data_IF_949542840808
#
_entry.id   IF_949542840808
#
_cell.length_a   1.000
_cell.length_b   1.000
_cell.length_c   1.000
_cell.angle_alpha   90.00
_cell.angle_beta   90.00
_cell.angle_gamma   90.00
#
_symmetry.space_group_name_H-M   'P 1'
#
loop_
_entity.id
_entity.type
_entity.pdbx_description
1 polymer ?
#
# COMPACT_ATOMS: atom_id res chain seq x y z
N UNK A 1 8.63 4.30 -17.77
CA UNK A 1 7.92 3.02 -17.92
C UNK A 1 8.25 2.46 -18.77
N UNK A 2 8.50 2.72 -19.80
CA UNK A 2 9.09 1.45 -20.96
C UNK A 2 9.83 0.42 -20.85
N UNK A 3 11.25 1.16 -19.75
CA UNK A 3 12.30 -0.15 -19.29
C UNK A 3 11.22 -0.85 -17.86
N UNK A 4 10.44 -0.96 -17.56
CA UNK A 4 10.14 -1.80 -16.60
C UNK A 4 8.96 -2.64 -17.27
N UNK A 5 8.34 -2.26 -18.56
CA UNK A 5 7.21 -3.44 -18.91
C UNK A 5 8.12 -4.21 -20.12
N UNK A 6 9.17 -3.99 -20.37
CA UNK A 6 10.10 -4.69 -21.31
C UNK A 6 10.89 -5.45 -20.29
N UNK A 7 10.87 -5.30 -19.29
CA UNK A 7 11.83 -6.06 -17.94
C UNK A 7 11.10 -7.27 -17.28
N UNK A 8 9.66 -6.75 -17.36
CA UNK A 8 8.69 -7.79 -17.30
C UNK A 8 7.80 -8.73 -17.66
N UNK A 9 7.91 -8.25 -19.18
CA UNK A 9 7.81 -9.69 -20.31
C UNK A 9 9.20 -9.85 -20.60
N UNK A 10 10.43 -9.56 -20.75
CA UNK A 10 11.16 -10.58 -20.86
C UNK A 10 11.57 -11.44 -19.30
N UNK A 11 11.98 -11.18 -18.18
CA UNK A 11 11.85 -11.76 -17.02
C UNK A 11 10.97 -12.69 -16.25
N UNK A 12 9.84 -12.15 -16.92
CA UNK A 12 8.64 -12.43 -15.86
C UNK A 12 7.56 -13.12 -16.88
N UNK A 13 7.51 -13.24 -18.22
CA UNK A 13 6.80 -13.72 -18.74
C UNK A 13 5.38 -13.36 -18.91
N UNK A 14 5.31 -11.66 -18.34
CA UNK A 14 4.03 -10.97 -18.38
C UNK A 14 3.84 -10.91 -19.75
N UNK A 15 2.36 -11.01 -19.87
CA UNK A 15 1.73 -10.02 -21.27
C UNK A 15 1.91 -9.16 -21.60
N UNK A 16 2.22 -8.18 -22.80
CA UNK A 16 2.88 -6.77 -22.93
C UNK A 16 1.71 -5.56 -22.27
N UNK A 17 0.57 -5.90 -22.50
CA UNK A 17 -0.49 -4.78 -22.04
C UNK A 17 -0.45 -4.98 -20.77
N UNK A 18 -1.09 -6.22 -20.16
CA UNK A 18 -0.66 -5.83 -18.52
C UNK A 18 0.63 -5.53 -18.33
N UNK A 19 1.99 -5.96 -18.64
CA UNK A 19 3.25 -5.18 -18.47
C UNK A 19 3.09 -3.68 -18.80
N UNK A 20 2.81 -2.64 -19.69
CA UNK A 20 2.64 -1.53 -20.02
C UNK A 20 1.63 -1.22 -18.72
N UNK A 21 0.22 -1.74 -18.39
CA UNK A 21 -0.41 -1.00 -17.61
C UNK A 21 0.25 -0.92 -16.06
N UNK A 22 0.90 -2.36 -15.49
CA UNK A 22 1.31 -2.51 -14.30
C UNK A 22 2.94 -0.61 -14.30
N UNK A 23 3.24 -1.24 -15.35
CA UNK A 23 4.28 -0.63 -15.34
C UNK A 23 3.63 1.06 -15.36
N UNK A 24 3.04 1.57 -15.91
CA UNK A 24 2.19 2.51 -15.64
C UNK A 24 1.97 3.15 -14.49
N UNK A 25 0.65 2.27 -13.99
CA UNK A 25 0.09 2.11 -12.70
C UNK A 25 0.99 2.48 -11.30
N UNK A 26 2.35 1.67 -11.29
CA UNK A 26 3.39 1.90 -10.62
C UNK A 26 4.54 3.31 -10.60
N UNK A 27 4.00 4.27 -11.92
CA UNK A 27 5.18 4.95 -12.25
C UNK A 27 6.61 4.65 -12.54
N UNK A 28 6.66 2.78 -13.38
CA UNK A 28 7.79 2.71 -13.01
C UNK A 28 8.84 1.93 -11.91
N UNK A 29 7.97 2.16 -10.55
CA UNK A 29 8.26 1.22 -9.55
C UNK A 29 8.52 -0.36 -10.07
N UNK A 30 9.98 -0.53 -10.21
CA UNK A 30 10.03 -2.00 -10.39
C UNK A 30 9.52 -3.36 -9.60
N UNK A 31 9.71 -2.98 -8.26
CA UNK A 31 8.80 -4.40 -7.32
C UNK A 31 7.51 -4.35 -7.24
N UNK A 32 7.14 -2.82 -7.21
CA UNK A 32 5.74 -2.56 -7.33
C UNK A 32 5.25 -3.34 -8.62
N UNK A 33 5.32 -2.79 -9.46
CA UNK A 33 4.96 -3.58 -10.94
C UNK A 33 4.96 -5.00 -10.95
N UNK A 34 6.48 -5.74 -10.78
CA UNK A 34 6.26 -6.75 -10.19
C UNK A 34 5.24 -7.51 -9.59
N UNK A 35 5.39 -6.67 -8.26
CA UNK A 35 4.07 -7.09 -7.28
C UNK A 35 2.97 -7.11 -7.80
N UNK A 36 2.28 -6.13 -8.73
CA UNK A 36 0.61 -6.12 -9.55
C UNK A 36 0.38 -7.41 -10.51
N UNK A 37 1.93 -7.76 -10.88
CA UNK A 37 1.81 -8.51 -12.25
C UNK A 37 1.85 -9.79 -11.93
N UNK A 38 2.42 -9.74 -10.69
CA UNK A 38 2.22 -11.53 -9.99
C UNK A 38 1.41 -11.81 -9.22
N UNK A 39 0.68 -10.56 -8.77
CA UNK A 39 -0.04 -10.77 -6.86
C UNK A 39 -1.37 -10.79 -7.13
N UNK A 40 -2.32 -11.21 -7.33
CA UNK A 40 -4.02 -10.57 -7.32
C UNK A 40 -4.68 -10.40 -6.53
N UNK A 41 -3.67 -10.37 -5.00
CA UNK A 41 -4.53 -9.65 -3.73
C UNK A 41 -3.35 -7.98 -3.59
N UNK A 42 -2.54 -8.44 -4.33
CA UNK A 42 -2.04 -6.82 -4.69
C UNK A 42 -2.91 -5.88 -5.40
N UNK A 43 -3.26 -6.61 -6.62
CA UNK A 43 -4.13 -5.69 -7.53
C UNK A 43 -5.70 -5.71 -7.19
N UNK A 44 -6.49 -6.56 -6.03
CA UNK A 44 -7.41 -6.27 -5.22
C UNK A 44 -7.28 -5.12 -4.23
N UNK A 45 -6.17 -5.22 -3.44
CA UNK A 45 -5.94 -4.05 -2.37
C UNK A 45 -5.53 -2.75 -3.19
N UNK A 46 -5.13 -2.29 -4.41
CA UNK A 46 -4.89 -1.30 -5.06
C UNK A 46 -5.96 -0.79 -5.70
N UNK A 47 -7.03 -1.90 -5.95
CA UNK A 47 -8.64 -1.42 -6.85
C UNK A 47 -9.37 -0.95 -5.59
N UNK A 48 -9.24 -1.75 -4.49
CA UNK A 48 -9.91 -0.71 -3.09
C UNK A 48 -9.21 0.71 -2.39
N UNK A 49 -8.06 1.12 -2.69
CA UNK A 49 -7.74 2.16 -2.42
C UNK A 49 -7.82 3.08 -3.82
N UNK A 50 -7.63 2.33 -4.87
CA UNK A 50 -8.47 3.50 -5.60
C UNK A 50 -9.58 4.01 -5.62
N UNK A 51 -10.84 3.29 -4.97
CA UNK A 51 -11.91 3.37 -4.45
C UNK A 51 -12.14 4.46 -3.46
N UNK A 52 -11.26 4.78 -2.86
CA UNK A 52 -11.35 5.88 -1.70
C UNK A 52 -11.81 7.27 -1.88
N UNK A 53 -11.55 7.88 -3.13
CA UNK A 53 -11.83 8.73 -3.33
C UNK A 53 -13.27 8.80 -3.75
N UNK A 54 -13.85 7.82 -3.75
CA UNK A 54 -15.30 8.24 -3.78
C UNK A 54 -16.06 7.82 -2.73
N UNK A 55 -15.45 7.88 -1.77
CA UNK A 55 -16.25 7.19 -0.43
C UNK A 55 -15.98 8.01 0.64
N UNK A 56 -15.32 9.22 0.42
CA UNK A 56 -14.51 10.59 1.74
C UNK A 56 -16.24 11.54 1.68
N UNK A 57 -16.68 11.17 0.63
CA UNK A 57 -18.06 12.25 0.51
C UNK A 57 -19.07 12.75 2.24
N UNK A 58 -19.27 11.59 2.81
CA UNK A 58 -19.63 11.35 4.04
C UNK A 58 -18.89 11.07 4.97
N UNK A 59 -18.78 12.00 6.68
CA UNK A 59 -18.04 11.59 7.26
C UNK A 59 -17.70 10.21 7.97
N UNK A 60 -19.00 9.80 7.86
CA UNK A 60 -18.97 8.13 8.83
C UNK A 60 -17.84 6.71 7.52
N UNK A 61 -18.99 7.30 6.31
CA UNK A 61 -17.81 6.62 5.30
C UNK A 61 -16.43 7.15 4.92
N UNK A 62 -16.15 8.03 5.29
CA UNK A 62 -14.86 8.86 5.20
C UNK A 62 -13.52 8.15 6.54
N UNK A 63 -14.06 7.78 7.47
CA UNK A 63 -13.66 7.47 8.98
C UNK A 63 -13.17 5.88 8.45
N UNK A 64 -14.36 4.96 7.95
CA UNK A 64 -14.68 3.58 7.62
C UNK A 64 -13.72 3.18 6.71
N UNK A 65 -13.82 4.61 5.63
CA UNK A 65 -12.46 4.28 4.52
C UNK A 65 -11.14 4.22 4.60
N UNK A 66 -10.55 4.95 5.93
CA UNK A 66 -9.73 5.17 6.86
C UNK A 66 -9.31 3.71 7.63
N UNK A 67 -10.33 3.38 8.21
CA UNK A 67 -10.21 2.13 9.04
C UNK A 67 -10.04 0.19 8.21
N UNK A 68 -10.72 0.90 6.79
CA UNK A 68 -10.56 -0.60 6.09
C UNK A 68 -9.20 -0.57 5.51
N UNK A 69 -8.51 0.48 5.38
CA UNK A 69 -7.32 0.76 4.68
C UNK A 69 -5.76 0.61 5.92
N UNK A 70 -6.25 1.07 7.24
CA UNK A 70 -5.22 0.44 7.46
C UNK A 70 -5.85 -1.33 8.40
N UNK A 71 -6.35 -1.47 8.10
CA UNK A 71 -6.89 -2.83 8.74
C UNK A 71 -5.92 -3.59 7.62
N UNK A 72 -6.42 -3.39 6.31
CA UNK A 72 -6.06 -3.76 5.01
C UNK A 72 -4.55 -4.34 4.85
N UNK A 73 -3.91 -3.25 5.15
CA UNK A 73 -2.63 -3.03 5.38
C UNK A 73 -1.75 -3.74 6.36
N UNK A 74 -2.55 -4.26 7.80
CA UNK A 74 -2.09 -5.13 9.02
C UNK A 74 -2.53 -6.17 8.76
N UNK A 75 -3.06 -6.65 7.82
CA UNK A 75 -3.49 -8.05 7.80
C UNK A 75 -2.85 -8.92 6.17
N UNK A 76 -2.26 -8.08 4.87
CA UNK A 76 -1.09 -8.20 4.30
C UNK A 76 0.08 -7.84 5.09
N UNK A 77 0.34 -7.32 6.66
CA UNK A 77 1.73 -7.72 7.22
C UNK A 77 1.53 -8.62 8.04
N UNK A 78 0.16 -9.34 8.41
CA UNK A 78 0.34 -10.99 8.86
C UNK A 78 0.39 -11.70 8.12
N UNK A 79 -0.61 -11.39 6.87
CA UNK A 79 -0.23 -12.98 5.85
C UNK A 79 1.07 -12.50 5.17
N UNK A 80 2.09 -11.82 5.38
CA UNK A 80 3.18 -11.91 4.32
C UNK A 80 4.42 -12.61 5.81
N UNK A 81 3.87 -12.65 6.90
CA UNK A 81 4.75 -12.95 8.00
C UNK A 81 4.51 -14.64 8.48
N UNK A 82 3.59 -14.93 8.54
CA UNK A 82 2.87 -15.78 9.02
C UNK A 82 3.61 -17.07 8.55
N UNK A 83 3.75 -17.49 7.57
CA UNK A 83 4.57 -18.70 7.19
C UNK A 83 6.03 -18.55 7.36
N UNK A 84 6.81 -17.55 7.21
CA UNK A 84 8.38 -17.05 7.53
C UNK A 84 8.40 -16.95 8.71
N UNK A 85 7.56 -16.57 10.01
CA UNK A 85 7.65 -16.09 11.14
C UNK A 85 7.62 -18.26 11.94
N UNK A 86 6.31 -18.36 11.71
CA UNK A 86 6.44 -19.91 12.09
C UNK A 86 7.69 -20.69 11.79
N UNK A 87 8.47 -20.67 10.87
CA UNK A 87 9.52 -21.65 10.39
C UNK A 87 10.62 -20.77 11.35
N UNK A 88 11.12 -19.91 11.37
CA UNK A 88 12.08 -18.99 12.13
C UNK A 88 11.95 -19.52 13.36
N UNK A 89 10.38 -19.60 14.25
CA UNK A 89 10.64 -19.96 15.31
C UNK A 89 10.91 -21.27 15.83
N UNK A 90 10.54 -22.30 15.02
CA UNK A 90 10.60 -23.68 15.24
C UNK A 90 11.70 -23.98 15.03
N UNK A 91 12.64 -23.32 13.76
CA UNK A 91 14.53 -23.72 13.71
C UNK A 91 15.08 -23.18 14.89
N UNK A 92 14.37 -21.86 15.59
CA UNK A 92 15.15 -21.04 16.59
C UNK A 92 15.27 -22.36 17.91
N UNK A 93 13.90 -23.05 18.08
CA UNK A 93 13.62 -23.67 19.01
C UNK A 93 14.00 -25.36 19.23
N UNK A 94 15.01 -25.50 17.88
CA UNK A 94 15.57 -26.83 17.45
C UNK A 94 17.21 -26.39 17.28
N UNK A 95 17.30 -25.16 17.36
CA UNK A 95 18.85 -25.01 17.54
C UNK A 95 19.07 -24.49 19.37
N UNK A 96 18.16 -23.84 19.96
CA UNK A 96 18.55 -23.66 21.29
C UNK A 96 18.09 -25.19 22.12
N UNK A 97 17.97 -26.51 21.23
CA UNK A 97 17.86 -27.59 21.71
C UNK A 97 16.70 -27.77 22.56
N UNK A 98 15.25 -27.59 21.99
CA UNK A 98 14.45 -28.18 22.60
C UNK A 98 13.78 -29.55 21.19
N UNK A 99 13.98 -30.53 22.53
CA UNK A 99 13.19 -31.72 21.53
C UNK A 99 11.91 -31.21 20.91
N UNK A 100 11.22 -32.38 19.72
CA UNK A 100 10.40 -32.08 19.27
C UNK A 100 8.96 -31.69 20.05
N UNK A 101 8.37 -30.72 20.24
CA UNK A 101 6.94 -30.98 21.51
C UNK A 101 7.85 -30.81 23.06
N UNK A 102 8.94 -30.27 23.31
CA UNK A 102 9.70 -30.54 24.78
C UNK A 102 9.78 -28.54 24.78
N UNK A 103 9.90 -28.50 26.23
CA UNK A 103 10.14 -28.11 27.27
C UNK A 103 11.43 -27.23 26.56
N UNK A 104 11.85 -25.87 26.06
CA UNK A 104 13.13 -25.35 26.64
C UNK A 104 14.00 -25.04 27.82
N UNK A 105 14.96 -25.26 27.13
CA UNK A 105 16.30 -24.93 28.38
C UNK A 105 16.01 -23.41 29.05
N UNK A 106 16.04 -24.06 30.12
CA UNK A 106 16.48 -22.67 31.19
C UNK A 106 17.60 -21.68 30.52
N UNK A 107 17.15 -20.23 30.38
CA UNK A 107 18.11 -19.11 30.15
C UNK A 107 17.40 -18.90 28.49
N UNK A 108 16.72 -19.72 27.83
CA UNK A 108 16.36 -19.76 26.28
C UNK A 108 15.29 -18.17 26.14
N UNK A 109 14.95 -17.70 27.53
CA UNK A 109 13.34 -16.91 27.26
C UNK A 109 14.31 -15.64 26.72
N UNK A 110 15.42 -15.22 26.83
CA UNK A 110 16.06 -13.82 26.22
C UNK A 110 15.80 -13.82 24.62
N UNK A 111 16.07 -14.93 23.96
CA UNK A 111 16.84 -14.93 22.46
C UNK A 111 15.14 -15.25 21.67
N UNK A 112 14.19 -16.19 22.68
CA UNK A 112 12.93 -16.20 22.21
C UNK A 112 12.54 -14.84 21.87
N UNK A 113 12.19 -13.73 23.14
CA UNK A 113 11.97 -13.04 23.36
C UNK A 113 12.50 -11.60 22.19
N UNK A 114 13.69 -11.97 21.98
CA UNK A 114 14.58 -11.07 20.94
C UNK A 114 13.66 -11.43 19.67
N UNK A 115 13.43 -12.42 18.86
CA UNK A 115 12.80 -13.22 18.09
C UNK A 115 11.90 -12.48 17.84
N UNK A 116 10.46 -12.74 18.83
CA UNK A 116 9.46 -12.10 18.71
C UNK A 116 9.48 -10.71 18.66
N UNK A 117 10.42 -9.66 19.39
CA UNK A 117 10.57 -8.05 19.11
C UNK A 117 11.06 -7.91 17.55
N UNK A 118 11.59 -8.71 17.52
CA UNK A 118 12.65 -8.47 15.72
C UNK A 118 11.27 -8.99 14.69
N UNK A 119 10.12 -9.57 15.03
CA UNK A 119 8.99 -10.29 14.25
C UNK A 119 8.16 -8.99 13.80
N UNK A 120 7.91 -8.53 15.45
CA UNK A 120 6.79 -7.09 15.58
C UNK A 120 7.43 -6.35 14.64
N UNK A 121 8.79 -6.52 14.82
CA UNK A 121 9.58 -5.10 13.92
C UNK A 121 9.10 -4.77 12.84
N UNK A 122 9.19 -6.11 12.47
CA UNK A 122 9.31 -6.30 10.64
C UNK A 122 7.93 -6.37 10.25
N UNK A 123 6.79 -6.89 10.96
CA UNK A 123 5.61 -6.29 10.74
C UNK A 123 5.08 -5.28 10.74
N UNK A 124 5.59 -4.22 12.26
CA UNK A 124 5.06 -2.47 11.61
C UNK A 124 5.62 -1.81 10.71
N UNK A 125 6.84 -2.47 9.83
CA UNK A 125 7.61 -1.84 8.91
C UNK A 125 6.87 -2.58 7.58
N UNK A 126 6.44 -3.69 7.23
CA UNK A 126 5.45 -3.93 6.33
C UNK A 126 4.42 -3.78 6.60
N UNK A 127 3.71 -3.07 7.89
CA UNK A 127 2.26 -2.51 7.79
C UNK A 127 2.45 -1.04 6.80
N UNK A 128 3.57 -0.09 7.31
CA UNK A 128 3.94 1.26 7.08
C UNK A 128 4.27 0.99 5.50
N UNK A 129 5.02 -0.05 4.78
CA UNK A 129 5.50 -0.24 3.26
C UNK A 129 3.95 -0.29 2.78
N UNK A 130 3.27 -1.37 2.82
CA UNK A 130 1.75 -1.43 2.93
C UNK A 130 1.13 0.44 2.39
N UNK A 131 0.84 0.57 4.01
CA UNK A 131 0.20 1.94 3.82
C UNK A 131 0.72 3.08 2.67
N UNK A 132 2.60 3.10 2.82
CA UNK A 132 3.12 4.15 1.80
C UNK A 132 2.80 3.72 0.37
N UNK A 133 2.36 2.49 -0.22
CA UNK A 133 1.81 2.25 -1.48
C UNK A 133 0.60 2.56 -1.42
N UNK A 134 0.00 2.65 -0.51
CA UNK A 134 -1.53 3.15 -0.87
C UNK A 134 -1.62 4.39 -0.78
N UNK A 135 -0.35 5.25 -0.39
CA UNK A 135 -0.86 7.15 -0.45
C UNK A 135 -0.06 7.37 -1.64
N UNK A 136 0.77 6.51 -2.60
CA UNK A 136 1.52 6.14 -3.67
C UNK A 136 0.42 6.42 -4.78
N UNK A 137 -0.51 5.10 -4.63
CA UNK A 137 -1.39 4.95 -5.53
C UNK A 137 -2.22 6.50 -5.20
N UNK A 138 -3.05 6.68 -4.37
CA UNK A 138 -4.00 7.92 -3.55
C UNK A 138 -3.28 9.20 -4.41
N UNK A 139 -2.16 9.58 -4.13
CA UNK A 139 -1.28 10.45 -4.96
C UNK A 139 -1.10 10.60 -6.54
N UNK A 140 -0.79 9.10 -7.27
CA UNK A 140 -0.86 9.23 -8.92
C UNK A 140 -2.70 9.59 -8.67
N UNK A 141 -3.89 8.59 -8.62
CA UNK A 141 -4.83 9.03 -9.22
C UNK A 141 -4.84 10.61 -9.02
N UNK A 142 -4.82 11.56 -7.95
CA UNK A 142 -5.10 12.95 -7.55
C UNK A 142 -4.14 13.52 -8.70
N UNK A 143 -2.99 12.70 -9.21
CA UNK A 143 -2.02 13.44 -10.33
C UNK A 143 -3.08 13.46 -11.75
N UNK A 144 -3.40 12.26 -11.96
CA UNK A 144 -4.24 11.94 -13.55
C UNK A 144 -5.41 13.08 -13.24
N UNK A 145 -6.25 12.97 -12.12
CA UNK A 145 -7.13 14.30 -11.73
C UNK A 145 -6.72 15.00 -12.35
N UNK A 146 -5.55 15.63 -12.22
CA UNK A 146 -5.02 17.08 -12.31
C UNK A 146 -4.33 17.34 -13.67
N UNK A 147 -4.00 16.38 -14.09
CA UNK A 147 -3.50 16.70 -15.22
C UNK A 147 -4.37 16.68 -16.40
N UNK A 148 -6.12 15.77 -16.35
CA UNK A 148 -7.29 16.02 -17.08
C UNK A 148 -7.70 17.76 -17.02
N UNK A 149 -8.01 17.80 -15.90
CA UNK A 149 -8.15 18.93 -15.13
C UNK A 149 -7.60 20.28 -16.23
N UNK A 150 -6.10 20.10 -15.98
CA UNK A 150 -5.30 21.27 -16.86
C UNK A 150 -5.28 20.46 -18.55
N UNK A 151 -6.06 19.76 -18.87
CA UNK A 151 -5.98 19.79 -20.59
C UNK A 151 -4.34 19.06 -20.91
N UNK A 152 -3.85 18.19 -19.83
CA UNK A 152 -2.86 17.68 -20.22
C UNK A 152 -2.62 16.32 -21.56
N UNK A 153 -1.97 16.28 -22.54
CA UNK A 153 -1.64 15.59 -23.68
C UNK A 153 -1.40 14.06 -23.05
N UNK A 154 -0.60 14.32 -21.38
CA UNK A 154 0.12 12.63 -21.10
C UNK A 154 -0.72 11.74 -20.79
N UNK A 155 -0.48 10.70 -21.25
CA UNK A 155 -1.34 9.32 -20.66
C UNK A 155 -1.63 9.36 -19.15
N UNK A 156 -2.55 8.90 -18.78
CA UNK A 156 -2.70 8.68 -17.24
C UNK A 156 -1.99 7.19 -17.38
N UNK A 157 -2.11 7.68 -15.65
CA UNK A 157 -1.37 6.17 -15.12
C UNK A 157 -2.43 5.44 -14.43
N UNK A 158 -3.70 5.62 -14.15
CA UNK A 158 -4.83 5.04 -13.86
C UNK A 158 -5.54 4.79 -15.09
N UNK A 159 -5.45 3.83 -15.97
CA UNK A 159 -6.40 3.94 -17.41
C UNK A 159 -7.52 3.06 -17.23
N UNK A 160 -7.58 2.22 -16.08
CA UNK A 160 -8.18 1.42 -15.78
C UNK A 160 -9.78 2.05 -14.63
N UNK A 161 -9.62 2.94 -14.41
CA UNK A 161 -10.23 4.17 -13.64
C UNK A 161 -10.42 5.73 -14.12
N UNK A 162 -10.66 5.68 -16.06
CA UNK A 162 -10.45 6.75 -16.45
C UNK A 162 -12.20 7.09 -16.43
N UNK A 163 -12.83 6.67 -16.41
CA UNK A 163 -14.34 7.19 -16.20
C UNK A 163 -14.49 8.20 -14.89
N UNK A 164 -14.22 7.30 -13.72
CA UNK A 164 -13.74 7.94 -12.27
C UNK A 164 -13.29 9.06 -12.69
N UNK A 165 -12.11 9.30 -12.90
CA UNK A 165 -10.79 10.16 -13.24
C UNK A 165 -11.86 11.78 -13.92
N UNK A 166 -12.39 10.97 -14.79
CA UNK A 166 -12.72 12.37 -15.45
C UNK A 166 -14.30 12.15 -14.98
N UNK A 167 -14.95 12.21 -14.30
CA UNK A 167 -15.89 12.57 -12.84
C UNK A 167 -15.40 13.53 -11.80
N UNK A 168 -14.08 13.14 -11.25
CA UNK A 168 -13.80 14.04 -10.33
C UNK A 168 -13.10 15.22 -10.92
N UNK A 169 -12.48 14.79 -12.22
CA UNK A 169 -11.70 15.94 -12.57
C UNK A 169 -12.90 17.09 -13.08
N UNK A 170 -14.13 16.83 -13.09
CA UNK A 170 -15.20 18.25 -13.85
C UNK A 170 -15.54 18.30 -12.59
N UNK A 171 -16.09 17.55 -10.73
CA UNK A 171 -16.52 18.02 -10.17
C UNK A 171 -16.35 18.43 -9.31
N UNK A 172 -14.53 18.67 -9.31
CA UNK A 172 -13.41 19.70 -8.79
C UNK A 172 -12.66 20.47 -9.20
N UNK A 173 -12.07 21.48 -8.63
CA UNK A 173 -10.91 22.30 -9.16
C UNK A 173 -9.64 21.82 -9.21
N UNK A 174 -8.38 22.65 -9.36
CA UNK A 174 -7.32 21.95 -9.98
C UNK A 174 -6.63 22.47 -8.04
N UNK A 175 -6.94 23.37 -7.74
CA UNK A 175 -6.84 23.90 -6.71
C UNK A 175 -7.40 23.12 -5.42
N UNK A 176 -8.33 22.12 -5.62
CA UNK A 176 -8.81 21.57 -4.67
C UNK A 176 -8.23 20.32 -4.95
N UNK A 177 -7.94 19.58 -6.29
CA UNK A 177 -7.11 18.44 -6.50
C UNK A 177 -5.65 18.77 -5.60
N UNK A 178 -5.30 19.60 -5.52
CA UNK A 178 -3.55 19.92 -4.87
C UNK A 178 -3.53 19.68 -3.33
N UNK A 179 -4.93 20.60 -2.96
CA UNK A 179 -5.00 20.22 -1.37
C UNK A 179 -4.92 18.77 -0.94
N UNK A 180 -5.65 18.09 -1.93
CA UNK A 180 -6.09 16.74 -1.59
C UNK A 180 -4.84 16.15 -1.70
N UNK A 181 -4.08 15.85 -3.05
CA UNK A 181 -2.34 15.64 -2.61
C UNK A 181 -1.47 16.21 -1.51
N UNK A 182 -1.63 17.27 -0.96
CA UNK A 182 -0.76 17.52 -0.14
C UNK A 182 -1.01 17.23 1.60
N UNK A 183 -2.53 16.78 1.04
CA UNK A 183 -3.36 16.24 2.28
C UNK A 183 -2.68 14.68 2.15
N UNK A 184 -2.26 14.30 1.10
CA UNK A 184 -1.85 12.27 1.46
C UNK A 184 -0.26 12.94 1.63
N UNK A 185 0.34 13.71 0.81
CA UNK A 185 1.98 13.90 1.70
C UNK A 185 1.95 14.17 2.94
N UNK A 186 1.42 15.05 3.80
CA UNK A 186 0.54 15.37 5.44
C UNK A 186 0.49 14.21 5.96
N UNK A 187 -0.11 12.91 5.58
CA UNK A 187 -0.05 11.31 5.70
C UNK A 187 0.82 10.85 5.93
N UNK A 188 2.01 10.47 4.86
CA UNK A 188 3.36 10.07 4.69
C UNK A 188 4.21 10.90 6.05
N UNK A 189 4.09 12.18 5.84
CA UNK A 189 4.83 12.55 6.39
C UNK A 189 4.64 12.33 8.60
N UNK A 190 3.33 12.59 8.69
CA UNK A 190 2.66 12.09 10.05
C UNK A 190 3.27 10.80 10.27
N UNK A 191 3.08 9.54 9.43
CA UNK A 191 3.49 8.37 9.54
C UNK A 191 4.88 8.23 9.81
N UNK A 192 5.78 8.89 9.26
CA UNK A 192 7.65 8.92 9.19
C UNK A 192 7.99 9.53 11.01
N UNK A 193 6.75 10.08 11.56
CA UNK A 193 7.02 10.77 12.57
C UNK A 193 6.40 9.43 13.82
N UNK A 194 5.91 8.33 13.50
CA UNK A 194 5.52 7.46 13.98
C UNK A 194 3.96 8.37 14.85
N UNK A 195 3.04 8.82 14.33
CA UNK A 195 1.78 8.88 14.47
C UNK A 195 1.11 7.38 14.51
N UNK A 196 0.27 7.57 14.91
CA UNK A 196 -0.41 6.18 14.91
C UNK A 196 -1.55 6.04 13.74
N UNK A 197 -1.43 4.85 12.96
CA UNK A 197 -1.42 4.80 11.19
C UNK A 197 -3.12 5.03 11.56
N UNK A 198 -4.03 4.77 12.22
CA UNK A 198 -5.43 5.38 12.41
C UNK A 198 -5.39 6.29 11.91
N UNK A 199 -5.15 7.49 12.99
CA UNK A 199 -5.83 8.60 13.36
C UNK A 199 -4.75 9.45 11.98
N UNK A 200 -3.70 9.17 11.60
CA UNK A 200 -3.25 9.59 9.95
C UNK A 200 -3.65 9.61 9.36
N UNK A 201 -4.19 8.62 8.91
CA UNK A 201 -5.27 7.82 7.41
C UNK A 201 -6.49 8.71 7.63
N UNK A 202 -7.02 8.74 9.07
CA UNK A 202 -8.58 9.72 9.30
C UNK A 202 -8.41 10.93 8.98
N UNK A 203 -7.38 11.71 9.50
CA UNK A 203 -7.15 12.77 9.18
C UNK A 203 -7.05 13.50 7.62
N UNK A 204 -5.97 12.41 6.74
CA UNK A 204 -6.27 12.94 5.21
C UNK A 204 -7.39 12.12 5.11
N UNK A 205 -8.10 11.18 5.08
CA UNK A 205 -9.72 11.45 4.78
C UNK A 205 -10.77 12.73 5.02
N UNK A 206 -10.13 13.28 5.95
CA UNK A 206 -11.15 14.31 6.39
C UNK A 206 -10.48 15.11 5.48
N UNK A 207 -9.13 15.47 5.33
CA UNK A 207 -8.58 16.22 4.43
C UNK A 207 -9.27 16.44 2.80
N UNK A 208 -9.26 15.46 2.42
CA UNK A 208 -9.56 14.50 1.24
C UNK A 208 -11.03 14.91 0.81
N UNK A 209 -12.09 14.75 1.94
CA UNK A 209 -13.08 15.55 2.08
C UNK A 209 -13.70 16.62 1.89
N UNK A 210 -12.71 17.97 2.64
CA UNK A 210 -12.90 18.93 2.49
C UNK A 210 -12.85 19.54 1.23
N UNK A 211 -11.06 18.79 0.53
CA UNK A 211 -11.40 19.10 -0.86
C UNK A 211 -10.40 20.52 -0.87
#
# INVERSE_FOLDING_TARGET
MAAVADMLVRREGIEPDVAATVARATQGHVDRARRLATDPAARARRAAVLKLPLRVDDVGNALKAAQELVDTAAEDAKQLAEETESKETEELKAALGAAQGGRLPRGTAGVMKDLEDDQKRRRRRTQRNTLDIALSDLTGFYRDVLALQLGSRIAIANADSEDVLRRLARGSSPESTLRRIEAIAACGDALDRNVAPLLAVEAMTMALRAG
#
